data_IF_358611624344
#
_entry.id   IF_358611624344
#
_cell.length_a   1.000
_cell.length_b   1.000
_cell.length_c   1.000
_cell.angle_alpha   90.00
_cell.angle_beta   90.00
_cell.angle_gamma   90.00
#
_symmetry.space_group_name_H-M   'P 1'
#
loop_
_entity.id
_entity.type
_entity.pdbx_description
1 polymer ?
#
# COMPACT_ATOMS: atom_id res chain seq x y z
N UNK A 1 0.33 -6.27 -61.55
CA UNK A 1 0.51 -4.60 -61.45
C UNK A 1 1.58 -4.34 -60.29
N UNK A 2 2.19 -3.67 -60.35
CA UNK A 2 3.37 -2.93 -60.37
C UNK A 2 4.18 -3.06 -58.47
N UNK A 3 5.24 -3.74 -58.87
CA UNK A 3 6.58 -3.45 -57.73
C UNK A 3 6.66 -1.85 -57.74
N UNK A 4 6.55 -1.24 -56.29
CA UNK A 4 7.01 -0.06 -56.35
C UNK A 4 8.30 0.16 -55.78
N UNK A 5 8.88 0.52 -56.38
CA UNK A 5 11.00 0.43 -56.03
C UNK A 5 10.75 2.15 -55.87
N UNK A 6 11.35 2.57 -54.35
CA UNK A 6 11.81 3.61 -54.59
C UNK A 6 13.53 3.85 -53.74
N UNK A 7 14.18 4.35 -54.86
CA UNK A 7 15.82 4.47 -54.31
C UNK A 7 15.51 6.24 -54.62
N UNK A 8 16.36 6.53 -52.92
CA UNK A 8 17.16 7.45 -52.56
C UNK A 8 17.20 8.65 -54.05
N UNK A 9 16.68 9.95 -52.93
CA UNK A 9 17.46 11.03 -53.18
C UNK A 9 18.62 11.58 -52.25
N UNK A 10 19.96 11.97 -52.60
CA UNK A 10 20.78 12.59 -51.50
C UNK A 10 20.71 14.26 -50.94
N UNK A 11 20.73 14.57 -49.98
CA UNK A 11 21.63 16.21 -50.06
C UNK A 11 21.39 17.54 -49.93
N UNK A 12 20.98 17.97 -49.16
CA UNK A 12 22.29 19.60 -49.12
C UNK A 12 21.93 20.03 -47.96
N UNK A 13 23.47 19.95 -47.51
CA UNK A 13 23.86 20.33 -46.02
C UNK A 13 23.50 22.22 -46.36
N UNK A 14 23.13 22.57 -44.91
CA UNK A 14 22.93 23.88 -44.79
C UNK A 14 24.06 24.26 -43.84
N UNK A 15 25.05 25.16 -44.03
CA UNK A 15 25.45 26.20 -43.78
C UNK A 15 25.78 26.69 -42.88
N UNK A 16 26.39 26.70 -41.54
CA UNK A 16 26.29 27.25 -40.01
C UNK A 16 26.55 28.72 -40.05
N UNK A 17 26.55 29.95 -39.24
CA UNK A 17 26.88 30.97 -39.61
C UNK A 17 27.50 31.04 -38.49
N UNK A 18 29.32 31.22 -38.30
CA UNK A 18 30.24 31.77 -37.36
C UNK A 18 29.93 33.11 -37.28
N UNK A 19 29.96 33.56 -35.68
CA UNK A 19 30.69 34.39 -35.48
C UNK A 19 30.95 34.11 -33.49
N UNK A 20 32.47 34.41 -33.55
CA UNK A 20 33.34 34.04 -32.17
C UNK A 20 33.36 34.62 -31.02
N UNK A 21 33.74 34.80 -30.06
CA UNK A 21 34.10 35.24 -29.01
C UNK A 21 33.47 35.47 -27.84
N UNK A 22 33.32 35.09 -26.13
CA UNK A 22 34.19 35.04 -25.77
C UNK A 22 33.67 34.25 -24.34
N UNK A 23 34.39 33.07 -23.82
CA UNK A 23 34.10 32.30 -22.74
C UNK A 23 34.53 33.04 -21.38
N UNK A 24 33.63 32.85 -20.58
CA UNK A 24 34.01 32.52 -19.54
C UNK A 24 34.11 31.35 -18.88
N UNK A 25 35.61 30.88 -18.25
CA UNK A 25 36.06 29.57 -17.26
C UNK A 25 35.35 29.77 -16.39
N UNK A 26 34.46 28.70 -16.17
CA UNK A 26 34.52 27.82 -14.60
C UNK A 26 34.27 26.40 -14.90
N UNK A 27 34.96 25.69 -14.44
CA UNK A 27 34.95 24.12 -14.58
C UNK A 27 33.72 24.00 -13.54
N UNK A 28 32.78 23.13 -13.55
CA UNK A 28 32.54 22.04 -12.90
C UNK A 28 31.26 21.43 -13.62
N UNK A 29 31.49 20.09 -14.22
CA UNK A 29 31.27 19.11 -14.26
C UNK A 29 30.88 18.02 -13.37
N UNK A 30 29.91 18.67 -12.47
CA UNK A 30 29.60 17.33 -11.47
C UNK A 30 28.33 16.71 -11.82
N UNK A 31 28.54 15.44 -12.33
CA UNK A 31 28.14 14.41 -12.69
C UNK A 31 26.39 14.26 -11.83
N UNK A 32 25.20 14.17 -12.51
CA UNK A 32 24.12 13.78 -11.88
C UNK A 32 24.18 12.47 -11.91
N UNK A 33 24.67 11.71 -10.39
CA UNK A 33 24.24 10.77 -10.58
C UNK A 33 23.02 10.79 -9.49
N UNK A 34 22.05 10.05 -10.27
CA UNK A 34 20.50 10.01 -10.14
C UNK A 34 20.99 8.91 -8.26
N UNK A 35 20.71 9.99 -7.56
CA UNK A 35 20.70 9.11 -5.83
C UNK A 35 19.25 9.08 -5.84
N UNK A 36 19.01 7.57 -6.37
CA UNK A 36 17.96 6.97 -5.98
C UNK A 36 17.92 6.76 -4.26
N UNK A 37 17.32 7.68 -3.50
CA UNK A 37 17.52 8.03 -2.14
C UNK A 37 16.58 6.73 -1.15
N UNK A 38 17.01 5.58 -1.17
CA UNK A 38 15.95 4.56 -0.57
C UNK A 38 16.07 4.88 1.07
N UNK A 39 14.87 5.73 1.56
CA UNK A 39 14.81 6.23 2.51
C UNK A 39 14.43 4.36 3.43
N UNK A 40 15.70 3.99 4.67
CA UNK A 40 15.80 2.84 4.80
C UNK A 40 15.31 3.28 6.13
N UNK A 41 14.55 2.32 6.99
CA UNK A 41 13.67 1.71 7.65
C UNK A 41 14.14 3.02 9.62
N UNK A 42 15.16 2.90 9.07
CA UNK A 42 16.17 3.47 10.23
C UNK A 42 16.46 5.01 10.12
N UNK A 43 16.38 5.46 9.18
CA UNK A 43 17.11 6.82 8.05
C UNK A 43 15.31 7.24 8.49
N UNK A 44 14.23 6.36 8.19
CA UNK A 44 12.60 7.34 8.59
C UNK A 44 12.80 7.53 10.10
N UNK A 45 13.36 5.98 11.02
CA UNK A 45 12.90 6.60 12.89
C UNK A 45 13.90 8.10 13.66
N UNK A 46 15.15 7.54 12.34
CA UNK A 46 16.08 8.98 13.57
C UNK A 46 15.68 10.10 12.96
N UNK A 47 14.62 10.59 11.54
CA UNK A 47 14.36 11.56 10.95
C UNK A 47 12.88 11.68 11.58
N UNK A 48 12.12 11.18 11.89
CA UNK A 48 10.80 11.47 12.48
C UNK A 48 10.68 12.12 13.92
N UNK A 49 11.78 12.12 14.61
CA UNK A 49 11.74 12.76 15.97
C UNK A 49 12.18 14.52 15.57
N UNK A 50 12.49 14.64 14.63
CA UNK A 50 12.56 16.03 14.31
C UNK A 50 11.83 16.93 13.87
N UNK A 51 10.57 16.22 13.27
CA UNK A 51 9.41 17.27 12.86
C UNK A 51 8.77 17.41 13.82
N UNK A 52 7.88 17.27 15.19
CA UNK A 52 7.80 17.18 16.47
C UNK A 52 8.14 18.21 17.17
N UNK A 53 8.97 18.96 17.18
CA UNK A 53 9.27 20.15 18.07
C UNK A 53 8.73 21.43 17.57
N UNK A 54 7.62 21.59 16.53
CA UNK A 54 7.08 22.97 16.13
C UNK A 54 5.44 23.15 16.59
N UNK A 55 5.10 21.46 16.85
CA UNK A 55 3.80 21.25 17.43
C UNK A 55 3.43 21.57 19.14
N UNK A 56 4.17 21.95 19.86
CA UNK A 56 4.00 21.95 21.33
C UNK A 56 3.36 23.34 21.47
N UNK A 57 3.06 23.87 20.68
CA UNK A 57 2.27 25.62 20.97
C UNK A 57 1.25 25.63 20.69
N UNK A 58 0.20 24.61 20.05
CA UNK A 58 -1.40 24.51 19.98
C UNK A 58 -2.42 24.07 21.09
N UNK A 59 -2.67 24.75 21.42
CA UNK A 59 -3.87 24.50 22.46
C UNK A 59 -5.01 23.85 21.78
N UNK A 60 -4.69 23.09 21.25
CA UNK A 60 -6.24 22.19 20.84
C UNK A 60 -5.70 21.09 21.47
N UNK A 61 -6.41 21.36 22.67
CA UNK A 61 -6.63 20.02 23.43
C UNK A 61 -7.48 18.70 22.31
N UNK A 62 -6.59 17.76 21.91
CA UNK A 62 -7.51 16.70 21.64
C UNK A 62 -8.23 15.93 23.03
N UNK A 63 -8.96 16.30 23.69
CA UNK A 63 -10.23 15.23 24.23
C UNK A 63 -9.66 14.00 23.10
N UNK A 64 -9.38 12.89 23.01
CA UNK A 64 -9.43 11.52 22.96
C UNK A 64 -10.71 11.47 23.39
N UNK A 65 -11.86 11.54 22.52
CA UNK A 65 -13.12 10.36 22.91
C UNK A 65 -12.46 8.72 22.54
N UNK A 66 -11.61 8.74 23.94
CA UNK A 66 -11.49 6.93 23.93
C UNK A 66 -13.12 7.14 24.95
N UNK A 67 -13.83 6.95 24.64
CA UNK A 67 -14.86 6.32 24.82
C UNK A 67 -14.46 5.36 26.18
N UNK A 68 -15.02 4.84 27.43
CA UNK A 68 -15.08 3.47 28.14
C UNK A 68 -14.62 2.69 27.62
N UNK A 69 -13.38 2.11 27.26
CA UNK A 69 -12.74 0.74 26.94
C UNK A 69 -13.70 0.18 27.47
N UNK A 70 -14.72 -0.84 26.97
CA UNK A 70 -15.26 -1.76 27.92
C UNK A 70 -14.26 -2.73 27.49
N UNK A 71 -14.08 -3.46 28.86
CA UNK A 71 -13.14 -4.54 28.98
C UNK A 71 -13.48 -5.82 28.88
N UNK A 72 -14.08 -5.85 27.09
CA UNK A 72 -14.94 -7.01 26.39
C UNK A 72 -13.46 -8.06 26.44
N UNK A 73 -14.13 -9.68 26.98
CA UNK A 73 -13.29 -10.38 27.46
C UNK A 73 -12.99 -11.37 25.77
N UNK A 74 -11.93 -11.74 26.06
CA UNK A 74 -11.62 -12.63 24.93
C UNK A 74 -12.52 -13.02 23.97
N UNK A 75 -12.67 -12.81 23.24
CA UNK A 75 -14.29 -14.25 22.21
C UNK A 75 -13.68 -15.49 22.45
N UNK A 76 -14.62 -16.48 22.73
CA UNK A 76 -14.35 -18.19 22.61
C UNK A 76 -13.74 -18.77 21.40
N UNK A 77 -12.68 -18.88 21.67
CA UNK A 77 -12.20 -19.76 20.96
C UNK A 77 -12.92 -20.86 19.95
N UNK A 78 -13.73 -21.71 20.58
CA UNK A 78 -14.57 -22.39 19.70
C UNK A 78 -15.70 -22.02 18.98
N UNK A 79 -16.18 -20.79 19.20
CA UNK A 79 -17.10 -19.43 18.49
C UNK A 79 -16.04 -19.34 17.00
N UNK A 80 -14.79 -18.31 17.58
CA UNK A 80 -14.30 -18.57 16.15
C UNK A 80 -13.77 -19.52 15.36
N UNK A 81 -13.31 -20.36 15.55
CA UNK A 81 -13.27 -21.88 15.05
C UNK A 81 -14.36 -22.20 14.06
N UNK A 82 -15.49 -22.28 14.85
CA UNK A 82 -16.85 -22.54 14.01
C UNK A 82 -17.13 -21.32 13.15
N UNK A 83 -16.72 -19.78 13.49
CA UNK A 83 -17.35 -19.09 12.70
C UNK A 83 -16.61 -19.00 11.20
N UNK A 84 -15.00 -19.29 11.24
CA UNK A 84 -14.66 -19.44 10.07
C UNK A 84 -14.32 -20.67 9.16
N UNK A 85 -14.77 -21.96 9.81
CA UNK A 85 -15.13 -23.34 9.58
C UNK A 85 -16.64 -23.28 8.53
N UNK A 86 -17.53 -22.96 9.46
CA UNK A 86 -18.93 -22.41 8.23
C UNK A 86 -19.04 -21.35 6.79
N UNK A 87 -18.23 -20.39 7.19
CA UNK A 87 -17.29 -19.48 5.99
C UNK A 87 -17.31 -20.01 4.72
N UNK A 88 -16.97 -21.42 4.54
CA UNK A 88 -16.55 -22.29 3.82
C UNK A 88 -17.88 -22.75 2.73
N UNK A 89 -19.02 -22.85 3.25
CA UNK A 89 -20.27 -22.86 2.93
C UNK A 89 -21.48 -22.68 3.31
N UNK A 90 -21.52 -22.28 4.11
CA UNK A 90 -23.50 -21.92 4.71
C UNK A 90 -22.96 -20.47 5.46
N UNK A 91 -23.85 -19.84 4.17
CA UNK A 91 -24.07 -18.10 4.67
C UNK A 91 -24.91 -17.68 5.40
N UNK A 92 -26.39 -18.84 5.53
CA UNK A 92 -26.91 -18.65 6.74
C UNK A 92 -26.79 -18.78 8.32
N UNK A 93 -25.91 -19.61 8.52
CA UNK A 93 -25.11 -19.73 9.69
C UNK A 93 -24.31 -18.67 9.85
N UNK A 94 -23.49 -18.44 9.02
CA UNK A 94 -22.15 -16.97 8.80
C UNK A 94 -23.36 -15.63 9.54
N UNK A 95 -24.37 -15.30 8.75
CA UNK A 95 -25.28 -14.11 9.27
C UNK A 95 -25.77 -14.52 10.41
N UNK A 96 -26.21 -15.94 10.98
CA UNK A 96 -26.81 -15.94 12.58
C UNK A 96 -25.68 -15.97 13.17
N UNK A 97 -25.06 -16.12 13.23
CA UNK A 97 -23.60 -16.13 14.21
C UNK A 97 -23.19 -14.69 14.16
N UNK A 98 -23.08 -13.67 13.21
CA UNK A 98 -22.69 -11.98 13.12
C UNK A 98 -24.06 -11.44 13.82
N UNK A 99 -24.84 -12.07 13.81
CA UNK A 99 -26.34 -11.52 14.49
C UNK A 99 -25.75 -11.62 16.67
N UNK A 100 -25.79 -12.82 16.35
CA UNK A 100 -25.38 -13.28 17.92
C UNK A 100 -24.55 -12.40 18.32
N UNK A 101 -23.01 -12.20 17.96
CA UNK A 101 -21.30 -11.91 17.80
C UNK A 101 -21.14 -11.12 16.97
N UNK A 102 -21.77 -9.86 16.92
CA UNK A 102 -20.93 -9.05 15.94
C UNK A 102 -19.55 -8.54 16.44
N UNK A 103 -18.72 -9.23 16.73
CA UNK A 103 -17.17 -8.66 16.67
C UNK A 103 -16.57 -10.26 16.41
N UNK A 104 -17.12 -11.44 16.18
CA UNK A 104 -16.72 -11.92 14.96
C UNK A 104 -15.97 -11.54 13.77
N UNK A 105 -16.77 -10.49 12.90
CA UNK A 105 -16.53 -9.87 11.89
C UNK A 105 -14.82 -9.74 11.79
N UNK A 106 -14.12 -9.40 12.62
CA UNK A 106 -12.70 -9.46 12.37
C UNK A 106 -11.82 -10.51 13.24
N UNK A 107 -12.54 -11.42 13.21
CA UNK A 107 -11.93 -12.93 14.15
C UNK A 107 -11.12 -13.53 13.37
N UNK A 108 -9.81 -14.32 13.72
CA UNK A 108 -9.21 -15.15 12.28
C UNK A 108 -8.75 -16.33 13.60
N UNK A 109 -8.86 -17.25 12.69
CA UNK A 109 -8.48 -18.85 13.53
C UNK A 109 -7.28 -18.97 13.02
N UNK A 110 -6.13 -19.82 13.78
CA UNK A 110 -4.83 -20.16 13.71
C UNK A 110 -5.61 -21.70 13.35
N UNK A 111 -5.18 -22.19 12.22
CA UNK A 111 -5.19 -23.75 11.63
C UNK A 111 -3.93 -24.82 12.47
N UNK A 112 -3.00 -23.95 12.87
CA UNK A 112 -1.63 -24.25 13.54
C UNK A 112 -0.34 -23.74 13.09
N UNK A 113 0.78 -23.14 13.36
CA UNK A 113 2.23 -23.20 13.10
C UNK A 113 1.49 -21.67 12.15
N UNK A 114 0.98 -20.52 12.91
CA UNK A 114 0.34 -19.25 11.79
C UNK A 114 0.09 -19.36 10.78
N UNK A 115 -0.40 -20.16 10.43
CA UNK A 115 -1.86 -20.46 9.15
C UNK A 115 -3.36 -20.06 9.80
N UNK A 116 -3.29 -18.56 10.03
CA UNK A 116 -4.67 -17.85 10.00
C UNK A 116 -5.24 -17.75 8.96
N UNK A 117 -6.64 -18.11 9.25
CA UNK A 117 -7.62 -17.72 8.34
C UNK A 117 -8.82 -16.94 8.96
N UNK A 118 -9.24 -15.95 8.08
CA UNK A 118 -10.46 -15.47 8.41
C UNK A 118 -11.96 -15.74 7.59
N UNK A 119 -12.92 -15.67 8.13
CA UNK A 119 -14.52 -15.70 7.79
C UNK A 119 -14.25 -15.73 6.15
N UNK A 120 -13.83 -14.15 5.68
CA UNK A 120 -13.51 -13.85 3.81
C UNK A 120 -12.93 -14.38 3.79
N UNK A 121 -11.84 -14.96 4.00
CA UNK A 121 -10.32 -15.72 3.46
C UNK A 121 -11.24 -17.26 3.12
N UNK A 122 -12.08 -17.89 4.26
CA UNK A 122 -12.62 -19.03 3.91
C UNK A 122 -13.87 -19.18 2.61
N UNK A 123 -14.47 -18.33 2.51
CA UNK A 123 -14.98 -17.57 1.44
C UNK A 123 -14.80 -17.58 0.07
N UNK A 124 -13.33 -16.36 0.23
CA UNK A 124 -12.86 -16.55 -1.35
C UNK A 124 -12.05 -17.50 -2.12
N UNK A 125 -11.42 -18.23 -0.75
CA UNK A 125 -10.70 -19.19 -1.50
C UNK A 125 -11.76 -20.83 -2.54
N UNK A 126 -12.85 -20.44 -1.61
CA UNK A 126 -13.78 -21.55 -1.63
C UNK A 126 -14.97 -21.23 -3.19
N UNK A 127 -15.00 -19.87 -4.05
CA UNK A 127 -15.32 -18.99 -4.47
C UNK A 127 -16.84 -18.33 -4.57
N UNK A 128 -17.10 -18.68 -2.75
CA UNK A 128 -18.27 -18.16 -2.41
C UNK A 128 -18.46 -16.55 -2.22
N UNK A 129 -18.88 -15.84 -3.71
CA UNK A 129 -18.92 -14.57 -3.82
C UNK A 129 -19.98 -13.72 -2.60
N UNK A 130 -21.60 -14.73 -2.27
CA UNK A 130 -21.99 -13.84 -1.83
C UNK A 130 -21.53 -13.69 -0.09
N UNK A 131 -21.00 -14.89 0.01
CA UNK A 131 -20.15 -14.72 1.47
C UNK A 131 -19.14 -13.62 1.81
N UNK A 132 -18.53 -13.57 0.39
CA UNK A 132 -17.40 -12.59 0.54
C UNK A 132 -17.40 -11.51 0.00
N UNK A 133 -18.35 -10.69 -0.19
CA UNK A 133 -18.90 -9.79 -0.68
C UNK A 133 -19.87 -8.43 -0.29
#
# INVERSE_FOLDING_TARGET
MVVGHWSLVIGKELSQPTTNNQQPTTNNQQSQTEFLMTISRRTFLARGIGASSLMLFSPFQMTAIAGPQEDKAPLDRMIVEEFVRVAHSDLDKVKAMLEETPHLLNAAWDWKKGDFETAIGAAGHMGLKDTAN
#
